data_IF_233108064722
#
_entry.id   IF_233108064722
#
_cell.length_a   1.000
_cell.length_b   1.000
_cell.length_c   1.000
_cell.angle_alpha   90.00
_cell.angle_beta   90.00
_cell.angle_gamma   90.00
#
_symmetry.space_group_name_H-M   'P 1'
#
loop_
_entity.id
_entity.type
_entity.pdbx_description
1 polymer ?
#
# COMPACT_ATOMS: atom_id res chain seq x y z
N UNK A 1 -19.22 21.90 -25.28
CA UNK A 1 -18.94 20.37 -24.59
C UNK A 1 -17.49 20.60 -23.56
N UNK A 2 -17.85 21.26 -22.34
CA UNK A 2 -16.76 22.07 -21.65
C UNK A 2 -15.97 20.78 -20.75
N UNK A 3 -15.05 20.83 -20.72
CA UNK A 3 -13.87 19.07 -20.45
C UNK A 3 -13.77 19.36 -19.46
N UNK A 4 -14.06 19.61 -18.36
CA UNK A 4 -13.59 19.84 -16.66
C UNK A 4 -12.76 19.09 -16.50
N UNK A 5 -11.56 19.68 -16.73
CA UNK A 5 -10.19 19.12 -16.08
C UNK A 5 -10.10 19.12 -14.75
N UNK A 6 -10.26 17.77 -14.06
CA UNK A 6 -10.68 17.73 -12.78
C UNK A 6 -8.92 18.06 -11.87
N UNK A 7 -8.88 19.19 -11.89
CA UNK A 7 -7.72 19.59 -10.48
C UNK A 7 -7.55 18.38 -9.66
N UNK A 8 -6.10 17.65 -9.85
CA UNK A 8 -5.68 16.93 -8.94
C UNK A 8 -5.69 17.52 -7.59
N UNK A 9 -6.67 17.10 -7.01
CA UNK A 9 -6.76 17.44 -5.54
C UNK A 9 -5.36 16.48 -5.09
N UNK A 10 -4.84 17.14 -4.55
CA UNK A 10 -3.88 17.16 -3.37
C UNK A 10 -4.35 16.01 -2.56
N UNK A 11 -4.05 14.98 -2.77
CA UNK A 11 -4.32 13.12 -2.44
C UNK A 11 -2.99 12.91 -1.77
N UNK A 12 -3.56 13.38 -0.51
CA UNK A 12 -2.44 12.62 0.75
C UNK A 12 -2.22 11.04 -0.04
N UNK A 13 -0.72 11.06 0.05
CA UNK A 13 -0.04 9.61 -0.49
C UNK A 13 0.10 8.92 1.33
N UNK A 14 -0.04 8.03 1.36
CA UNK A 14 0.55 7.15 2.51
C UNK A 14 1.26 6.00 1.88
N UNK A 15 2.36 5.85 2.56
CA UNK A 15 3.31 4.69 2.67
C UNK A 15 2.39 3.78 3.50
N UNK A 16 2.03 2.56 3.50
CA UNK A 16 2.19 1.77 4.72
C UNK A 16 2.43 0.35 4.01
N UNK A 17 3.38 0.13 5.65
CA UNK A 17 4.04 -1.34 6.07
C UNK A 17 3.29 -2.22 6.32
N UNK A 18 3.10 -3.22 6.04
CA UNK A 18 2.51 -4.64 6.28
C UNK A 18 3.26 -5.81 6.54
N UNK A 19 3.86 -5.99 7.84
CA UNK A 19 5.28 -6.86 7.94
C UNK A 19 6.65 -6.25 7.06
N UNK A 20 6.70 -6.64 5.83
CA UNK A 20 8.05 -6.79 5.03
C UNK A 20 7.87 -5.95 3.79
N UNK A 21 6.82 -5.69 3.58
CA UNK A 21 6.25 -5.68 2.31
C UNK A 21 5.51 -3.54 2.46
N UNK A 22 5.97 -2.62 1.72
CA UNK A 22 5.87 -1.52 1.41
C UNK A 22 4.44 -0.87 0.08
N UNK A 23 3.73 -0.64 0.85
CA UNK A 23 2.39 -0.20 -0.22
C UNK A 23 2.40 1.17 -0.36
N UNK A 24 2.09 2.11 -1.46
CA UNK A 24 1.54 3.42 -1.66
C UNK A 24 0.15 3.01 -2.02
N UNK A 25 -0.76 4.12 -1.33
CA UNK A 25 -1.82 4.40 -1.26
C UNK A 25 -1.88 5.69 -1.40
N UNK A 26 -3.58 6.08 -1.63
CA UNK A 26 -4.05 7.32 -1.17
C UNK A 26 -4.59 7.82 0.32
N UNK A 27 -4.15 7.93 1.24
CA UNK A 27 -4.56 8.18 3.03
C UNK A 27 -5.75 7.49 2.95
N UNK A 28 -6.26 8.28 2.30
CA UNK A 28 -8.13 7.41 2.41
C UNK A 28 -8.14 5.90 2.53
N UNK A 29 -7.23 5.44 1.30
CA UNK A 29 -7.80 4.28 1.42
C UNK A 29 -6.31 3.25 1.96
N UNK A 30 -5.25 3.80 2.61
CA UNK A 30 -4.16 3.49 3.47
C UNK A 30 -5.24 3.19 4.94
N UNK A 31 -5.62 4.42 5.06
CA UNK A 31 -6.75 4.27 6.83
C UNK A 31 -7.30 3.32 6.66
N UNK A 32 -8.14 3.15 5.52
CA UNK A 32 -9.23 1.98 5.20
C UNK A 32 -8.14 0.31 5.64
N UNK A 33 -7.46 0.61 4.79
CA UNK A 33 -6.70 -0.44 5.36
C UNK A 33 -6.03 -1.22 7.03
N UNK A 34 -5.62 0.07 6.75
CA UNK A 34 -4.92 0.21 8.44
C UNK A 34 -5.93 -0.29 9.79
N UNK A 35 -7.02 -0.05 9.42
CA UNK A 35 -8.39 -0.66 10.33
C UNK A 35 -8.90 -1.84 9.55
N UNK A 36 -8.96 -2.07 8.70
CA UNK A 36 -9.08 -3.77 8.52
C UNK A 36 -8.48 -4.48 9.01
N UNK A 37 -6.94 -4.43 8.69
CA UNK A 37 -5.96 -4.77 9.29
C UNK A 37 -5.45 -5.21 10.99
N UNK A 38 -6.12 -4.32 11.82
CA UNK A 38 -5.97 -3.84 12.62
C UNK A 38 -6.71 -5.03 13.36
N UNK A 39 -8.17 -5.41 13.00
CA UNK A 39 -9.06 -6.20 13.06
C UNK A 39 -8.78 -7.97 12.67
N UNK A 40 -7.66 -8.02 12.01
CA UNK A 40 -6.89 -9.25 11.40
C UNK A 40 -6.19 -9.56 12.04
N UNK A 41 -6.25 -11.14 11.99
CA UNK A 41 -5.25 -11.89 12.71
C UNK A 41 -3.78 -12.67 11.46
N UNK A 42 -2.66 -13.03 11.69
CA UNK A 42 -1.88 -13.51 10.53
C UNK A 42 -2.43 -14.94 10.65
N UNK A 43 -2.50 -15.57 9.26
CA UNK A 43 -2.61 -17.11 9.38
C UNK A 43 -1.76 -18.00 8.92
N UNK A 44 -1.11 -18.84 9.54
CA UNK A 44 -0.17 -19.82 8.64
C UNK A 44 -0.81 -21.39 7.84
N UNK A 45 -0.88 -21.96 7.41
CA UNK A 45 -1.17 -23.06 6.52
C UNK A 45 -0.40 -23.80 6.86
N UNK A 46 -0.89 -24.78 7.80
CA UNK A 46 -0.48 -26.00 8.20
C UNK A 46 -1.28 -26.94 7.31
N UNK A 47 -0.11 -28.12 6.78
CA UNK A 47 -0.45 -29.41 5.72
C UNK A 47 0.03 -30.24 6.98
N UNK A 48 -1.21 -30.76 7.86
CA UNK A 48 -0.92 -31.81 8.72
C UNK A 48 -1.64 -32.51 8.18
N UNK A 49 -0.97 -33.96 7.25
CA UNK A 49 -1.85 -34.92 6.68
C UNK A 49 -2.40 -34.76 5.53
N UNK A 50 -3.67 -34.71 5.17
CA UNK A 50 -4.66 -35.04 4.24
C UNK A 50 -5.46 -33.94 4.31
N UNK A 51 -5.34 -32.98 5.86
CA UNK A 51 -6.18 -31.74 6.25
C UNK A 51 -5.42 -30.45 6.01
N UNK A 52 -5.87 -29.87 5.15
CA UNK A 52 -5.28 -28.45 5.29
C UNK A 52 -6.01 -27.31 6.66
N UNK A 53 -4.95 -27.26 7.56
CA UNK A 53 -5.44 -26.05 9.05
C UNK A 53 -5.02 -24.93 8.48
N UNK A 54 -6.02 -23.71 9.28
CA UNK A 54 -5.35 -22.56 9.24
C UNK A 54 -5.35 -22.35 10.59
N UNK A 55 -3.74 -21.76 10.81
CA UNK A 55 -3.45 -21.91 12.56
C UNK A 55 -3.56 -20.11 12.64
N UNK A 56 -3.98 -19.36 13.70
CA UNK A 56 -4.17 -17.87 13.77
C UNK A 56 -2.86 -17.73 14.45
N UNK A 57 -2.55 -16.49 13.76
CA UNK A 57 -0.95 -16.54 14.00
C UNK A 57 -1.15 -15.06 15.29
N UNK A 58 -0.09 -14.10 15.76
CA UNK A 58 -0.23 -12.72 15.81
C UNK A 58 -0.86 -11.61 14.82
N UNK A 59 -1.01 -10.40 15.99
CA UNK A 59 -1.20 -9.26 14.72
C UNK A 59 -0.35 -8.72 13.91
N UNK A 60 -0.93 -8.70 12.87
CA UNK A 60 0.53 -8.07 11.83
C UNK A 60 0.62 -6.72 12.26
N UNK A 61 2.22 -6.77 11.96
CA UNK A 61 2.94 -5.40 12.14
C UNK A 61 2.43 -4.52 11.37
N UNK A 62 2.15 -3.39 11.42
CA UNK A 62 1.66 -2.46 10.39
C UNK A 62 2.23 -0.96 11.20
N UNK A 63 2.24 -0.12 9.72
CA UNK A 63 3.23 1.37 10.09
C UNK A 63 2.43 2.29 8.81
N UNK A 64 2.09 3.40 9.20
CA UNK A 64 1.77 4.14 8.52
C UNK A 64 2.76 5.22 8.01
N UNK A 65 2.85 5.80 6.99
CA UNK A 65 3.35 7.02 7.18
C UNK A 65 2.80 8.23 6.09
N UNK A 66 2.40 8.84 6.15
CA UNK A 66 1.84 10.11 5.55
C UNK A 66 2.97 10.92 4.46
N UNK A 67 3.36 10.88 2.84
CA UNK A 67 4.42 11.27 2.50
C UNK A 67 3.93 12.07 1.69
N UNK A 68 4.52 13.15 0.71
CA UNK A 68 4.15 14.04 -0.09
C UNK A 68 3.61 13.54 -1.14
N UNK A 69 3.16 13.61 -2.37
CA UNK A 69 3.02 13.47 -3.35
C UNK A 69 4.72 14.21 -4.13
N UNK A 70 4.97 15.02 -3.64
CA UNK A 70 6.38 15.77 -4.52
C UNK A 70 7.30 14.23 -3.73
N UNK A 71 7.28 13.52 -3.09
CA UNK A 71 8.11 12.41 -3.00
C UNK A 71 8.08 11.12 -3.47
N UNK A 72 7.39 10.94 -4.10
CA UNK A 72 7.06 10.25 -4.81
C UNK A 72 7.40 9.53 -6.43
N UNK A 73 8.54 8.89 -6.17
CA UNK A 73 9.66 8.60 -8.01
C UNK A 73 8.80 7.85 -8.47
N UNK A 74 7.96 7.78 -9.57
CA UNK A 74 7.31 6.78 -10.47
C UNK A 74 8.72 5.88 -11.05
N UNK A 75 9.06 5.02 -11.09
CA UNK A 75 10.21 4.31 -11.95
C UNK A 75 9.90 3.98 -13.26
N UNK A 76 9.08 5.00 -13.86
CA UNK A 76 8.97 5.24 -15.51
C UNK A 76 9.30 6.75 -16.21
N UNK A 77 9.26 7.68 -14.74
CA UNK A 77 10.20 9.26 -15.14
C UNK A 77 11.36 9.61 -15.36
N UNK A 78 12.50 8.54 -14.50
CA UNK A 78 13.97 8.35 -14.64
C UNK A 78 14.34 7.93 -16.45
N UNK A 79 13.80 7.13 -16.95
CA UNK A 79 13.63 6.63 -18.76
C UNK A 79 14.00 7.81 -19.98
N UNK A 80 13.01 8.52 -19.37
CA UNK A 80 12.77 9.78 -20.23
C UNK A 80 13.88 11.05 -20.44
N UNK A 81 14.62 11.09 -19.08
CA UNK A 81 15.44 11.72 -19.20
C UNK A 81 17.00 11.74 -19.28
N UNK A 82 17.46 10.65 -19.44
CA UNK A 82 18.73 9.97 -20.35
C UNK A 82 18.85 9.68 -21.41
N UNK A 83 17.82 9.72 -22.21
CA UNK A 83 17.84 9.73 -23.79
C UNK A 83 18.29 10.93 -24.11
N UNK A 84 18.86 12.00 -23.87
CA UNK A 84 18.86 13.86 -23.89
C UNK A 84 20.62 13.97 -23.94
N UNK A 85 21.33 13.13 -23.87
CA UNK A 85 22.74 13.14 -23.46
C UNK A 85 23.67 12.77 -24.50
#
# INVERSE_FOLDING_TARGET
MVTRSKSPRSRDIACIRIGFEHYLLDADKAMQVLKLMRESVSCHRDYNGRRMRYVAGAAPELELSMIQASEVVMPGAQLALEDMR
#
